data_IF_186460741409
#
_entry.id   IF_186460741409
#
_cell.length_a   1.000
_cell.length_b   1.000
_cell.length_c   1.000
_cell.angle_alpha   90.00
_cell.angle_beta   90.00
_cell.angle_gamma   90.00
#
_symmetry.space_group_name_H-M   'P 1'
#
loop_
_entity.id
_entity.type
_entity.pdbx_description
1 polymer ?
#
# COMPACT_ATOMS: atom_id res chain seq x y z
N UNK A 1 -8.75 -9.46 2.75
CA UNK A 1 -8.62 -9.56 1.41
C UNK A 1 -7.33 -9.15 0.94
N UNK A 2 -7.05 -9.58 -0.42
CA UNK A 2 -5.99 -8.83 -1.10
C UNK A 2 -6.39 -9.53 -2.11
N UNK A 3 -5.55 -9.74 -3.24
CA UNK A 3 -5.20 -10.28 -4.57
C UNK A 3 -4.70 -11.60 -4.61
N UNK A 4 -5.59 -12.70 -4.52
CA UNK A 4 -5.20 -14.28 -4.27
C UNK A 4 -3.82 -14.87 -5.26
N UNK A 5 -3.30 -15.65 -4.82
CA UNK A 5 -2.06 -16.58 -5.72
C UNK A 5 -2.70 -16.82 -6.95
N UNK A 6 -3.78 -17.03 -6.89
CA UNK A 6 -4.29 -17.60 -8.44
C UNK A 6 -4.69 -16.48 -9.21
N UNK A 7 -5.97 -15.43 -8.70
CA UNK A 7 -5.79 -14.48 -9.72
C UNK A 7 -4.49 -13.51 -9.93
N UNK A 8 -3.48 -13.01 -9.42
CA UNK A 8 -2.17 -13.16 -9.60
C UNK A 8 -1.53 -13.76 -10.60
N UNK A 9 -1.64 -14.85 -10.75
CA UNK A 9 -0.96 -15.95 -11.45
C UNK A 9 -1.85 -15.54 -12.88
N UNK A 10 -2.82 -15.87 -13.18
CA UNK A 10 -3.76 -15.44 -14.21
C UNK A 10 -3.88 -13.86 -14.66
N UNK A 11 -3.72 -13.24 -13.76
CA UNK A 11 -3.74 -11.70 -14.54
C UNK A 11 -2.34 -11.59 -14.78
N UNK A 12 -1.45 -12.21 -14.36
CA UNK A 12 0.10 -11.77 -14.87
C UNK A 12 0.65 -12.47 -16.50
N UNK A 13 -0.25 -14.03 -16.51
CA UNK A 13 -0.30 -14.10 -17.70
C UNK A 13 -1.08 -13.50 -19.20
N UNK A 14 -2.03 -12.89 -18.71
CA UNK A 14 -2.88 -12.13 -19.38
C UNK A 14 -1.72 -10.67 -20.01
N UNK A 15 -1.09 -9.93 -18.51
CA UNK A 15 -0.05 -9.11 -18.58
C UNK A 15 1.02 -9.56 -19.81
N UNK A 16 1.44 -10.64 -19.45
CA UNK A 16 2.66 -11.13 -20.54
C UNK A 16 2.04 -11.14 -21.91
N UNK A 17 1.22 -11.25 -22.18
CA UNK A 17 0.36 -11.67 -23.30
C UNK A 17 0.23 -9.87 -23.98
N UNK A 18 -0.13 -9.14 -23.06
CA UNK A 18 -0.12 -7.65 -23.13
C UNK A 18 0.98 -6.89 -24.31
N UNK A 19 1.57 -7.02 -22.89
CA UNK A 19 2.97 -6.93 -22.94
C UNK A 19 4.51 -7.95 -22.62
N UNK A 20 4.68 -8.03 -23.99
CA UNK A 20 6.00 -9.12 -23.77
C UNK A 20 7.22 -9.35 -23.13
N UNK A 21 7.53 -7.96 -22.56
CA UNK A 21 8.59 -7.81 -21.66
C UNK A 21 8.51 -9.11 -20.48
N UNK A 22 7.50 -8.81 -19.77
CA UNK A 22 6.61 -9.72 -18.86
C UNK A 22 7.48 -11.35 -18.78
N UNK A 23 7.21 -11.58 -19.79
CA UNK A 23 7.48 -13.07 -19.87
C UNK A 23 8.78 -13.94 -19.68
N UNK A 24 9.79 -13.08 -20.00
CA UNK A 24 11.34 -13.51 -19.44
C UNK A 24 11.32 -13.60 -17.86
N UNK A 25 10.67 -12.19 -17.66
CA UNK A 25 10.59 -11.82 -16.20
C UNK A 25 10.12 -12.49 -15.69
N UNK A 26 8.90 -13.34 -15.41
CA UNK A 26 7.94 -13.91 -14.91
C UNK A 26 8.56 -15.61 -14.75
N UNK A 27 9.07 -16.05 -16.28
CA UNK A 27 9.88 -17.58 -16.14
C UNK A 27 10.96 -17.37 -15.71
N UNK A 28 11.74 -16.29 -15.13
CA UNK A 28 12.77 -15.98 -14.11
C UNK A 28 12.54 -16.26 -12.64
N UNK A 29 11.70 -14.86 -12.54
CA UNK A 29 10.77 -14.68 -10.96
C UNK A 29 10.31 -15.69 -10.28
N UNK A 30 9.42 -16.25 -10.97
CA UNK A 30 8.21 -16.61 -10.59
C UNK A 30 6.93 -16.11 -10.55
N UNK A 31 5.93 -16.87 -10.32
CA UNK A 31 4.81 -16.08 -9.42
C UNK A 31 4.96 -15.86 -8.25
N UNK A 32 4.75 -14.21 -7.39
CA UNK A 32 4.87 -14.04 -6.56
C UNK A 32 3.48 -14.73 -5.45
N UNK A 33 4.51 -15.35 -4.37
CA UNK A 33 3.29 -15.10 -3.42
C UNK A 33 1.80 -14.33 -3.04
N UNK A 34 0.59 -14.68 -2.58
CA UNK A 34 -0.04 -13.83 -2.28
C UNK A 34 0.17 -12.78 -0.82
N UNK A 35 -0.58 -11.80 -1.26
CA UNK A 35 -0.04 -10.81 -0.16
C UNK A 35 -1.64 -10.13 0.44
N UNK A 36 -1.94 -10.56 1.50
CA UNK A 36 -2.97 -10.26 1.52
C UNK A 36 -2.96 -9.11 3.06
N UNK A 37 -3.86 -7.71 3.17
CA UNK A 37 -4.22 -7.25 4.42
C UNK A 37 -4.97 -7.07 5.22
N UNK A 38 -5.47 -6.37 6.20
CA UNK A 38 -6.79 -6.76 6.51
C UNK A 38 -7.23 -5.18 6.77
N UNK A 39 -8.56 -5.56 5.96
CA UNK A 39 -9.57 -4.01 5.99
C UNK A 39 -9.56 -3.13 7.40
N UNK A 40 -9.96 -1.64 7.04
CA UNK A 40 -10.16 -1.20 8.28
C UNK A 40 -9.16 0.11 8.43
N UNK A 41 -9.96 0.74 9.73
CA UNK A 41 -9.12 1.75 10.78
C UNK A 41 -7.78 1.11 10.89
N UNK A 42 -7.52 -0.09 11.60
CA UNK A 42 -6.25 -0.47 12.07
C UNK A 42 -5.05 -0.35 10.93
N UNK A 43 -5.33 -0.95 10.36
CA UNK A 43 -4.55 -1.41 8.91
C UNK A 43 -3.76 0.37 8.42
N UNK A 44 -4.58 1.65 8.49
CA UNK A 44 -4.49 2.86 8.17
C UNK A 44 -3.73 3.70 9.37
N UNK A 45 -4.21 3.12 10.70
CA UNK A 45 -3.20 3.67 11.79
C UNK A 45 -1.44 3.14 11.72
N UNK A 46 -1.73 1.75 11.41
CA UNK A 46 -0.50 1.18 11.85
C UNK A 46 -0.05 1.59 10.41
N UNK A 47 -0.13 1.81 9.12
CA UNK A 47 0.24 2.64 8.33
C UNK A 47 1.27 4.23 8.71
N UNK A 48 0.24 4.72 9.40
CA UNK A 48 0.85 6.27 10.02
C UNK A 48 1.77 5.98 10.80
N UNK A 49 1.79 5.37 11.35
CA UNK A 49 2.47 4.81 13.07
C UNK A 49 3.85 4.56 12.30
N UNK A 50 4.03 3.64 11.51
CA UNK A 50 4.87 3.30 10.85
C UNK A 50 6.04 4.06 9.51
N UNK A 51 5.33 5.15 9.57
CA UNK A 51 5.88 6.13 8.45
C UNK A 51 7.56 6.53 9.32
N UNK A 52 8.06 6.46 8.38
CA UNK A 52 9.85 6.97 9.09
C UNK A 52 10.51 6.54 9.86
N UNK A 53 10.22 5.44 10.23
CA UNK A 53 10.46 4.64 11.41
C UNK A 53 10.49 2.44 11.11
N UNK A 54 11.54 2.28 11.74
CA UNK A 54 11.77 0.72 11.48
C UNK A 54 10.09 -0.80 11.66
N UNK A 55 10.29 -1.18 10.81
CA UNK A 55 9.38 -2.13 11.99
C UNK A 55 9.28 -2.15 13.21
N UNK A 56 10.39 -2.47 13.95
CA UNK A 56 10.27 -2.86 15.30
C UNK A 56 10.07 -1.85 16.07
N UNK A 57 10.72 -0.72 15.68
CA UNK A 57 9.82 0.54 15.96
C UNK A 57 8.78 0.92 16.02
N UNK A 58 8.54 0.24 14.64
CA UNK A 58 6.63 0.41 14.55
C UNK A 58 6.01 -0.28 15.67
N UNK A 59 6.18 -1.37 15.95
CA UNK A 59 5.63 -2.67 16.65
C UNK A 59 5.78 -2.28 17.99
N UNK A 60 6.94 -1.35 18.42
CA UNK A 60 6.71 -1.24 19.74
C UNK A 60 6.28 0.11 20.26
N UNK A 61 5.92 0.88 19.15
CA UNK A 61 4.88 2.05 19.66
C UNK A 61 3.70 1.41 19.58
N UNK A 62 3.13 0.65 18.82
CA UNK A 62 2.03 0.08 18.74
C UNK A 62 1.14 0.02 19.66
N UNK A 63 2.53 -1.15 20.38
CA UNK A 63 1.85 -2.09 21.59
C UNK A 63 1.64 -1.19 22.69
N UNK A 64 2.80 0.43 22.71
CA UNK A 64 2.57 1.23 23.71
C UNK A 64 1.21 2.08 23.78
N UNK A 65 0.77 2.13 22.29
CA UNK A 65 -0.26 3.02 22.05
C UNK A 65 -1.59 1.92 22.75
N UNK A 66 -1.46 0.30 22.40
CA UNK A 66 -2.62 -0.16 22.99
C UNK A 66 -2.57 -0.26 24.57
N UNK A 67 -1.85 -0.17 24.77
CA UNK A 67 -1.31 0.20 26.44
C UNK A 67 -1.90 1.23 26.94
N UNK A 68 -1.74 2.73 25.91
CA UNK A 68 -1.93 4.14 26.61
C UNK A 68 -3.37 4.70 26.35
N UNK A 69 -4.32 3.77 25.43
CA UNK A 69 -5.23 3.96 24.72
C UNK A 69 -6.41 3.40 25.62
N UNK A 70 -5.94 2.26 26.12
CA UNK A 70 -6.78 1.31 26.25
C UNK A 70 -7.68 0.29 24.98
N UNK A 71 -6.90 0.65 23.77
CA UNK A 71 -7.09 -0.46 22.77
C UNK A 71 -7.72 0.60 21.55
N UNK A 72 -6.17 0.53 20.84
CA UNK A 72 -5.88 1.39 19.47
C UNK A 72 -7.14 1.23 18.74
N UNK A 73 -6.97 -0.34 18.61
CA UNK A 73 -8.35 -0.57 17.56
C UNK A 73 -9.49 0.42 17.46
N UNK A 74 -10.09 0.78 18.42
CA UNK A 74 -10.86 1.75 18.42
C UNK A 74 -10.72 2.73 18.25
N UNK A 75 -11.25 4.06 17.24
CA UNK A 75 -10.94 5.18 17.21
C UNK A 75 -11.43 6.00 17.98
N UNK A 76 -12.68 5.47 18.54
CA UNK A 76 -12.84 6.60 19.71
C UNK A 76 -11.88 6.63 21.24
N UNK A 77 -10.65 5.57 21.48
CA UNK A 77 -10.25 5.95 22.07
C UNK A 77 -8.82 6.44 21.56
N UNK A 78 -8.72 6.53 20.43
CA UNK A 78 -7.15 7.15 20.08
C UNK A 78 -8.21 8.66 20.08
N UNK A 79 -9.49 9.22 19.72
CA UNK A 79 -9.74 10.22 20.30
C UNK A 79 -9.73 10.98 21.29
N UNK A 80 -10.30 10.08 22.78
CA UNK A 80 -10.19 9.99 23.76
C UNK A 80 -8.89 10.65 24.66
N UNK A 81 -7.94 10.11 24.13
CA UNK A 81 -6.56 9.75 24.65
C UNK A 81 -5.97 11.51 24.87
N UNK A 82 -5.15 11.90 25.78
CA UNK A 82 -4.74 13.11 25.57
C UNK A 82 -3.31 13.32 24.95
N UNK A 83 -2.78 14.14 24.04
CA UNK A 83 -1.74 14.06 23.46
C UNK A 83 -0.41 13.67 23.98
N UNK A 84 -0.51 14.24 25.75
CA UNK A 84 0.92 13.78 26.64
C UNK A 84 0.60 12.43 26.52
N UNK A 85 -0.45 11.36 26.56
CA UNK A 85 -0.38 10.13 26.58
C UNK A 85 0.15 9.65 25.27
N UNK A 86 -0.49 9.75 24.11
CA UNK A 86 -0.38 9.81 22.36
C UNK A 86 1.17 10.04 22.70
N UNK A 87 1.43 10.77 23.22
CA UNK A 87 3.50 10.89 22.71
C UNK A 87 4.27 10.22 23.99
N UNK A 88 3.50 9.59 25.14
CA UNK A 88 4.31 8.96 25.83
C UNK A 88 4.12 7.34 25.05
N UNK A 89 2.84 6.89 24.64
CA UNK A 89 3.51 5.85 23.67
C UNK A 89 4.11 5.93 21.99
N UNK A 90 4.98 7.08 22.19
CA UNK A 90 6.25 7.40 21.09
C UNK A 90 5.74 7.95 19.80
N UNK A 91 4.47 8.73 19.64
CA UNK A 91 3.84 9.49 18.95
C UNK A 91 4.36 10.41 18.10
N UNK A 92 4.92 11.13 17.46
CA UNK A 92 5.73 12.89 17.19
C UNK A 92 4.04 13.26 17.26
N UNK A 93 4.42 14.73 17.10
CA UNK A 93 3.71 15.42 17.14
C UNK A 93 2.23 15.60 15.99
N UNK A 94 3.36 15.46 14.61
CA UNK A 94 2.53 15.02 13.12
C UNK A 94 1.85 13.58 13.51
N UNK A 95 2.14 12.70 13.92
CA UNK A 95 1.49 11.10 13.80
C UNK A 95 0.41 11.27 14.80
N UNK A 96 0.50 11.91 15.69
CA UNK A 96 -0.86 12.59 16.54
C UNK A 96 -1.86 13.15 15.48
N UNK A 97 -1.44 14.40 15.22
CA UNK A 97 -2.69 15.15 14.17
C UNK A 97 -3.05 14.10 13.13
N UNK A 98 -1.82 13.36 12.64
CA UNK A 98 -2.92 12.29 11.26
C UNK A 98 -3.71 11.28 12.08
N UNK A 99 -3.25 10.59 13.49
CA UNK A 99 -3.92 9.65 13.60
C UNK A 99 -5.73 10.05 14.39
N UNK A 100 -5.48 11.28 15.16
CA UNK A 100 -6.84 11.83 14.96
C UNK A 100 -7.93 12.15 14.40
N UNK A 101 -6.95 12.68 12.77
CA UNK A 101 -7.73 12.83 11.63
C UNK A 101 -8.26 11.53 11.08
N UNK A 102 -7.74 10.30 11.12
CA UNK A 102 -8.41 9.60 10.81
C UNK A 102 -9.34 8.92 11.72
N UNK A 103 -9.31 8.96 12.91
CA UNK A 103 -10.29 8.63 14.08
C UNK A 103 -11.50 9.54 13.95
N UNK A 104 -11.00 10.50 13.30
CA UNK A 104 -12.41 11.44 13.43
C UNK A 104 -13.23 10.96 12.10
N UNK A 105 -12.37 11.18 11.14
CA UNK A 105 -13.19 10.75 9.95
C UNK A 105 -14.41 9.44 9.49
N UNK A 106 -13.60 8.52 10.72
CA UNK A 106 -14.38 7.22 10.83
C UNK A 106 -15.20 7.51 12.02
N UNK A 107 -15.26 7.84 13.01
CA UNK A 107 -16.34 8.58 14.23
C UNK A 107 -17.68 9.09 13.31
N UNK A 108 -16.84 10.15 12.87
CA UNK A 108 -18.34 10.85 11.81
C UNK A 108 -18.85 10.16 10.53
N UNK A 109 -18.16 9.18 9.97
CA UNK A 109 -19.01 8.88 9.27
C UNK A 109 -18.59 8.87 7.77
N UNK A 110 -17.59 9.75 7.55
CA UNK A 110 -17.02 10.41 6.43
C UNK A 110 -16.01 9.41 5.81
N UNK A 111 -15.24 8.38 6.34
CA UNK A 111 -14.68 7.26 6.14
C UNK A 111 -15.42 5.95 6.57
N UNK A 112 -16.26 5.15 5.48
CA UNK A 112 -16.82 4.15 5.82
C UNK A 112 -15.71 3.03 4.89
N UNK A 113 -15.26 2.02 5.89
CA UNK A 113 -14.52 1.29 5.16
C UNK A 113 -15.28 0.12 4.16
N UNK A 114 -16.86 -0.12 4.31
CA UNK A 114 -17.24 -0.92 3.78
C UNK A 114 -18.03 -0.06 2.91
N UNK A 115 -18.27 1.07 2.62
CA UNK A 115 -18.90 1.98 1.20
C UNK A 115 -18.09 2.79 0.93
N UNK A 116 -16.03 2.07 0.34
CA UNK A 116 -15.13 2.67 -0.40
C UNK A 116 -16.34 3.09 -1.55
N UNK A 117 -15.63 4.09 -2.15
CA UNK A 117 -16.06 4.55 -3.96
C UNK A 117 -15.88 3.03 -4.88
N UNK A 118 -16.61 2.60 -5.75
CA UNK A 118 -16.28 1.82 -6.33
C UNK A 118 -15.34 2.32 -7.26
N UNK A 119 -15.16 3.26 -7.96
CA UNK A 119 -13.98 3.42 -8.74
C UNK A 119 -13.26 4.18 -7.99
N UNK A 120 -11.91 3.74 -8.42
CA UNK A 120 -10.48 3.37 -7.54
C UNK A 120 -10.17 5.12 -7.67
N UNK A 121 -10.23 5.87 -8.13
CA UNK A 121 -9.72 7.50 -8.52
C UNK A 121 -10.72 8.01 -7.21
N UNK A 122 -11.25 7.98 -7.24
CA UNK A 122 -12.71 8.23 -6.21
C UNK A 122 -12.37 7.58 -4.87
N UNK A 123 -12.04 6.20 -4.75
CA UNK A 123 -11.45 5.76 -3.47
C UNK A 123 -10.81 6.35 -2.97
N UNK A 124 -9.02 6.26 -3.71
CA UNK A 124 -7.77 7.21 -3.64
C UNK A 124 -7.88 8.60 -3.24
N UNK A 125 -9.38 9.52 -3.63
CA UNK A 125 -9.72 10.67 -3.62
C UNK A 125 -9.93 10.46 -1.87
N UNK A 126 -11.17 9.58 -1.52
CA UNK A 126 -11.79 9.63 -0.51
C UNK A 126 -10.80 8.91 0.86
N UNK A 127 -9.86 8.33 0.57
CA UNK A 127 -8.95 7.96 1.43
C UNK A 127 -7.75 8.93 1.65
N UNK A 128 -7.45 9.75 0.98
CA UNK A 128 -6.65 11.05 0.97
C UNK A 128 -7.27 12.29 1.65
N UNK A 129 -8.47 12.34 2.21
CA UNK A 129 -9.16 13.32 2.58
C UNK A 129 -8.71 13.10 4.17
N UNK A 130 -8.01 11.93 4.95
CA UNK A 130 -7.44 11.98 5.69
C UNK A 130 -5.90 12.44 5.91
N UNK A 131 -5.78 13.16 6.89
CA UNK A 131 -4.25 14.10 6.69
C UNK A 131 -3.44 12.51 7.24
N UNK A 132 -2.08 13.14 6.37
CA UNK A 132 -1.32 12.07 6.75
C UNK A 132 -1.01 10.60 5.59
N UNK A 133 -2.55 10.91 5.15
CA UNK A 133 -2.29 9.77 3.96
C UNK A 133 -2.51 9.81 2.66
N UNK A 134 -1.15 10.17 1.98
CA UNK A 134 -0.69 10.36 0.63
C UNK A 134 -1.34 8.96 -0.35
N UNK A 135 -1.39 9.63 -1.49
CA UNK A 135 -2.08 9.25 -2.71
C UNK A 135 -0.98 7.55 -2.82
N UNK A 136 0.16 7.03 -2.74
CA UNK A 136 0.87 6.10 -2.21
C UNK A 136 0.08 4.96 -1.42
N UNK A 137 0.25 5.84 -0.01
CA UNK A 137 -0.85 5.12 0.92
C UNK A 137 -2.23 4.34 0.80
N UNK A 138 -2.84 5.15 -0.25
CA UNK A 138 -3.89 5.01 -0.07
C UNK A 138 -4.07 3.81 -1.31
N UNK A 139 -3.14 4.17 -2.34
CA UNK A 139 -3.05 3.11 -3.59
C UNK A 139 -2.34 1.80 -2.57
N UNK A 140 -1.55 1.60 -1.80
CA UNK A 140 -0.92 0.46 -1.04
C UNK A 140 -2.47 -0.73 -0.29
N UNK A 141 -3.14 0.58 0.31
CA UNK A 141 -4.26 0.03 1.34
C UNK A 141 -4.93 -0.66 0.43
N UNK A 142 -5.88 -0.31 -0.99
CA UNK A 142 -6.84 -0.74 -1.62
C UNK A 142 -5.90 -1.86 -2.95
N UNK A 143 -5.35 -2.08 -2.47
CA UNK A 143 -4.19 -3.19 -3.34
C UNK A 143 -4.59 -4.04 -2.56
N UNK A 144 -3.87 -3.89 -1.58
CA UNK A 144 -3.86 -5.17 -0.38
C UNK A 144 -4.83 -5.18 0.77
N UNK A 145 -5.49 -4.46 0.80
CA UNK A 145 -6.64 -4.66 2.23
C UNK A 145 -7.62 -5.12 1.36
N UNK A 146 -8.46 -4.20 0.42
CA UNK A 146 -9.44 -4.69 -0.33
C UNK A 146 -9.26 -5.32 -1.85
N UNK A 147 -8.10 -5.83 -2.15
CA UNK A 147 -7.73 -6.45 -3.32
C UNK A 147 -8.46 -5.76 -5.13
N UNK A 148 -8.28 -4.67 -4.95
CA UNK A 148 -8.44 -4.18 -6.36
C UNK A 148 -7.27 -4.49 -7.20
N UNK A 149 -7.48 -4.51 -8.38
CA UNK A 149 -6.47 -5.58 -9.31
C UNK A 149 -5.80 -4.30 -9.73
N UNK A 150 -6.56 -3.51 -9.62
CA UNK A 150 -5.86 -2.18 -11.05
C UNK A 150 -5.69 -1.40 -10.71
N UNK A 151 -5.13 -1.10 -9.43
CA UNK A 151 -4.38 -0.22 -8.61
C UNK A 151 -3.04 -0.13 -9.10
N UNK A 152 -2.60 0.87 -9.42
CA UNK A 152 -1.12 1.68 -9.98
C UNK A 152 -0.57 2.34 -8.98
N UNK A 153 0.46 1.69 -8.12
CA UNK A 153 1.45 2.76 -7.69
C UNK A 153 2.39 3.36 -8.10
N UNK A 154 2.18 4.18 -8.96
CA UNK A 154 3.36 4.52 -9.92
C UNK A 154 4.15 5.73 -9.30
N UNK A 155 3.96 5.77 -7.97
CA UNK A 155 4.78 7.31 -7.26
C UNK A 155 5.52 6.43 -6.95
N UNK A 156 5.50 4.74 -7.17
CA UNK A 156 6.64 4.18 -5.54
C UNK A 156 7.79 3.91 -6.60
N UNK A 157 8.95 3.93 -5.99
CA UNK A 157 10.60 4.26 -6.05
C UNK A 157 10.68 2.78 -6.73
N UNK A 158 10.35 1.26 -5.76
CA UNK A 158 10.40 0.38 -6.64
C UNK A 158 10.13 -0.33 -7.36
N UNK A 159 8.39 0.41 -7.57
CA UNK A 159 8.01 0.06 -8.60
C UNK A 159 8.33 0.59 -9.98
N UNK A 160 8.87 1.84 -10.23
CA UNK A 160 9.56 2.74 -11.34
C UNK A 160 10.71 2.32 -11.56
N UNK A 161 11.94 1.94 -11.27
CA UNK A 161 12.67 1.17 -10.87
C UNK A 161 12.89 -0.23 -12.11
N UNK A 162 11.49 -0.91 -11.38
CA UNK A 162 12.00 -2.79 -11.80
C UNK A 162 10.94 -2.36 -12.89
N UNK A 163 9.75 -1.67 -13.51
CA UNK A 163 9.34 -1.64 -14.40
C UNK A 163 10.44 -1.24 -15.33
N UNK A 164 11.21 -0.14 -15.54
CA UNK A 164 12.38 0.13 -16.39
C UNK A 164 13.07 -1.36 -16.40
N UNK A 165 13.54 -1.93 -15.38
CA UNK A 165 14.44 -3.01 -15.75
C UNK A 165 13.34 -3.68 -16.60
N UNK A 166 12.40 -4.28 -16.17
CA UNK A 166 11.42 -5.70 -16.95
C UNK A 166 11.31 -4.68 -18.19
N UNK A 167 11.22 -3.57 -18.38
CA UNK A 167 11.31 -3.01 -20.08
C UNK A 167 11.70 -2.91 -20.71
N UNK A 168 13.53 -3.02 -20.24
CA UNK A 168 14.61 -2.36 -20.72
C UNK A 168 14.68 -1.14 -21.21
N UNK A 169 14.31 -0.30 -20.67
CA UNK A 169 14.39 0.72 -20.71
C UNK A 169 15.16 2.11 -20.15
N UNK A 170 16.21 2.77 -20.96
CA UNK A 170 17.50 3.24 -20.36
C UNK A 170 16.79 4.07 -19.05
N UNK A 171 17.14 4.13 -17.91
CA UNK A 171 17.43 4.38 -16.20
C UNK A 171 16.15 4.59 -16.05
N UNK A 172 15.69 5.41 -14.75
CA UNK A 172 14.22 4.89 -14.12
C UNK A 172 13.23 6.00 -15.04
N UNK A 173 12.53 5.30 -15.36
CA UNK A 173 10.82 6.51 -15.57
C UNK A 173 10.94 7.18 -14.94
N UNK A 174 9.84 7.98 -15.33
CA UNK A 174 9.32 8.83 -14.32
C UNK A 174 7.53 8.33 -13.90
N UNK A 175 7.27 8.74 -12.83
CA UNK A 175 5.67 8.75 -12.78
C UNK A 175 5.07 8.59 -13.49
N UNK A 176 4.97 9.57 -14.36
CA UNK A 176 3.90 9.87 -15.32
C UNK A 176 4.72 8.82 -16.58
N UNK A 177 5.37 8.82 -17.09
CA UNK A 177 5.80 7.90 -18.07
C UNK A 177 5.33 6.60 -18.03
N UNK A 178 5.38 5.89 -16.23
CA UNK A 178 5.30 4.17 -15.75
C UNK A 178 3.58 4.83 -16.18
N UNK A 179 2.72 5.55 -15.55
CA UNK A 179 1.39 5.40 -15.36
C UNK A 179 0.76 5.59 -16.95
N UNK A 180 0.95 6.12 -18.07
CA UNK A 180 1.21 6.56 -19.40
C UNK A 180 1.08 5.16 -20.28
N UNK A 181 2.66 4.10 -19.38
CA UNK A 181 2.36 2.87 -20.30
C UNK A 181 1.80 1.99 -19.82
N UNK A 182 1.50 2.15 -18.67
CA UNK A 182 0.47 0.98 -17.42
C UNK A 182 -0.99 1.04 -18.33
N UNK A 183 -1.46 2.14 -18.76
CA UNK A 183 -2.25 2.01 -19.19
C UNK A 183 -2.97 0.60 -20.26
N UNK A 184 -2.15 0.59 -20.99
CA UNK A 184 -2.38 -0.71 -21.59
C UNK A 184 -2.76 -1.58 -21.18
N UNK A 185 -1.90 -1.66 -19.86
CA UNK A 185 -2.50 -3.10 -19.07
C UNK A 185 -3.56 -3.67 -17.90
N UNK A 186 -4.39 -2.15 -18.20
CA UNK A 186 -5.66 -2.59 -17.30
C UNK A 186 -6.64 -3.96 -18.08
N UNK A 187 -7.17 -4.34 -17.09
CA UNK A 187 -7.21 -4.26 -15.45
C UNK A 187 -6.29 -5.04 -14.63
N UNK A 188 -5.02 -4.99 -14.97
CA UNK A 188 -3.69 -6.18 -14.50
C UNK A 188 -2.61 -5.09 -14.20
N UNK A 189 -3.24 -4.60 -13.60
CA UNK A 189 -1.81 -3.09 -13.54
C UNK A 189 -1.51 -3.37 -11.76
N UNK A 190 -2.32 -3.61 -10.79
CA UNK A 190 -2.02 -4.28 -9.44
C UNK A 190 -1.75 -5.52 -9.35
N UNK A 191 -1.64 -6.34 -10.57
CA UNK A 191 -0.38 -7.23 -10.59
C UNK A 191 0.67 -7.36 -10.96
N UNK A 192 0.74 -6.17 -12.06
CA UNK A 192 2.73 -5.50 -12.67
C UNK A 192 3.27 -4.94 -11.49
N UNK A 193 2.19 -4.14 -10.33
CA UNK A 193 2.96 -3.94 -9.23
C UNK A 193 3.59 -4.70 -8.16
N UNK A 194 2.68 -5.73 -7.75
CA UNK A 194 3.07 -6.91 -6.98
C UNK A 194 4.33 -7.55 -7.48
N UNK A 195 4.35 -7.90 -9.11
CA UNK A 195 5.03 -8.58 -9.44
C UNK A 195 6.72 -7.91 -10.08
N UNK A 196 6.40 -6.64 -10.13
CA UNK A 196 7.33 -5.42 -9.95
C UNK A 196 8.25 -5.71 -8.50
N UNK A 197 7.71 -5.45 -7.49
CA UNK A 197 7.94 -6.05 -6.15
C UNK A 197 9.12 -7.42 -6.23
N UNK A 198 8.26 -8.23 -6.06
CA UNK A 198 8.94 -9.50 -6.26
C UNK A 198 9.78 -9.47 -6.82
N UNK A 199 10.08 -9.30 -8.15
CA UNK A 199 10.86 -9.37 -9.25
C UNK A 199 12.29 -8.66 -8.64
N UNK A 200 12.03 -7.59 -8.01
CA UNK A 200 13.40 -6.41 -7.08
C UNK A 200 13.40 -8.01 -5.93
N UNK A 201 12.84 -8.35 -5.54
CA UNK A 201 13.15 -9.22 -4.21
C UNK A 201 14.33 -10.25 -4.64
N UNK A 202 13.79 -11.05 -6.01
CA UNK A 202 14.48 -12.05 -6.12
C UNK A 202 16.04 -11.78 -6.88
N UNK A 203 16.14 -10.54 -7.82
CA UNK A 203 17.00 -10.14 -8.36
C UNK A 203 17.98 -9.44 -6.97
N UNK A 204 17.55 -8.93 -6.28
CA UNK A 204 18.26 -8.83 -4.88
C UNK A 204 19.08 -9.98 -3.59
N UNK A 205 18.36 -10.77 -3.59
CA UNK A 205 18.83 -12.90 -3.56
C UNK A 205 20.17 -13.35 -4.27
N UNK A 206 19.57 -12.44 -5.58
CA UNK A 206 20.53 -13.60 -6.75
C UNK A 206 22.04 -12.62 -6.57
N UNK A 207 21.44 -11.02 -6.44
CA UNK A 207 23.11 -10.70 -6.49
C UNK A 207 23.91 -10.69 -5.37
N UNK A 208 23.71 -11.67 -4.22
CA UNK A 208 24.37 -11.65 -2.80
C UNK A 208 25.06 -12.72 -2.45
N UNK A 209 24.53 -13.84 -3.93
CA UNK A 209 25.27 -15.42 -4.06
C UNK A 209 26.36 -15.68 -4.79
#
# INVERSE_FOLDING_TARGET
MGISAADLETSLRALAAIEPAFGPALARAGVPAERTGERGYVTLLRAIIGQQVSVASANAIWTRLEAQTGGAADPANMARTSDDGLRAAGLSRQKIAYARSLAEEVLSGRLDFDRLPADDEEAIAHLTAVKGIGRWTAEIYLLFAEGRPDIWPAGDLAVQIEIGNIMGLEGKPTEKAIRALAEAWRPHRGAAAVFAWHHRHQNDILAKE
#
